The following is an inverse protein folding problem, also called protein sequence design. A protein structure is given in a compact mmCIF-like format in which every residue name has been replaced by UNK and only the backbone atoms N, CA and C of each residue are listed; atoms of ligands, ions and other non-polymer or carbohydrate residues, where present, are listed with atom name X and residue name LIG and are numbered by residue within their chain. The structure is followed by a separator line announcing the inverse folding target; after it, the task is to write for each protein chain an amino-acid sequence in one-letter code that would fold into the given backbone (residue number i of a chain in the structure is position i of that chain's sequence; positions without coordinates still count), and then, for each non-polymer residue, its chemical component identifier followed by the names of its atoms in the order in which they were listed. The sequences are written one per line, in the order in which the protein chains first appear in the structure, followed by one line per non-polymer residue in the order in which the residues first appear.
data_IF_465141290181
#
_entry.id   IF_465141290181
#
_cell.length_a   1.000
_cell.length_b   1.000
_cell.length_c   1.000
_cell.angle_alpha   90.00
_cell.angle_beta   90.00
_cell.angle_gamma   90.00
#
_symmetry.space_group_name_H-M   'P 1'
#
loop_
_entity.id
_entity.type
_entity.pdbx_description
1 polymer ?
#
# COMPACT_ATOMS: atom_id res chain seq x y z
N UNK A 1 18.71 -12.22 5.64
CA UNK A 1 17.95 -12.50 4.27
C UNK A 1 16.50 -11.78 4.88
N UNK A 2 15.58 -12.49 5.59
CA UNK A 2 14.24 -12.69 6.21
C UNK A 2 14.49 -10.86 6.57
N UNK A 3 15.24 -10.33 7.81
CA UNK A 3 15.60 -9.63 8.46
C UNK A 3 15.46 -8.23 7.35
N UNK A 4 16.40 -8.26 6.68
CA UNK A 4 16.69 -7.19 5.61
C UNK A 4 15.17 -7.25 4.96
N UNK A 5 14.34 -7.77 4.29
CA UNK A 5 13.05 -8.18 3.75
C UNK A 5 11.95 -7.31 4.37
N UNK A 6 12.23 -7.88 5.71
CA UNK A 6 11.39 -7.01 6.90
C UNK A 6 11.10 -5.57 6.52
N UNK A 7 12.64 -5.03 7.12
CA UNK A 7 13.00 -3.64 7.20
C UNK A 7 12.72 -2.89 5.79
N UNK A 8 13.32 -3.49 4.48
CA UNK A 8 12.69 -2.97 3.16
C UNK A 8 11.13 -3.16 3.08
N UNK A 9 10.44 -3.89 3.22
CA UNK A 9 9.26 -4.22 3.88
C UNK A 9 8.07 -2.81 4.73
N UNK A 10 9.07 -2.31 5.56
CA UNK A 10 8.46 -1.15 6.39
C UNK A 10 9.23 0.03 5.82
N UNK A 11 10.36 0.25 5.04
CA UNK A 11 10.19 1.44 4.24
C UNK A 11 9.24 1.43 2.95
N UNK A 12 8.66 0.64 2.33
CA UNK A 12 8.08 0.91 1.63
C UNK A 12 6.65 1.26 1.99
N UNK A 13 6.21 0.30 3.02
CA UNK A 13 4.99 1.42 3.61
C UNK A 13 4.68 2.39 3.89
N UNK A 14 6.09 3.13 4.56
CA UNK A 14 6.09 4.78 4.75
C UNK A 14 6.01 5.18 3.61
N UNK A 15 6.61 4.64 2.22
CA UNK A 15 6.90 5.50 0.93
C UNK A 15 5.22 5.55 0.64
N UNK A 16 5.06 4.23 0.42
CA UNK A 16 3.26 4.12 -0.19
C UNK A 16 2.26 4.95 0.69
N UNK A 17 2.21 4.97 2.05
CA UNK A 17 1.55 6.32 3.23
C UNK A 17 1.93 7.18 2.61
N UNK A 18 2.67 7.80 2.33
CA UNK A 18 3.12 8.96 1.72
C UNK A 18 2.74 9.49 0.05
N UNK A 19 3.00 8.31 -0.47
CA UNK A 19 2.39 8.70 -2.04
C UNK A 19 0.48 8.83 -2.00
N UNK A 20 -0.04 8.12 -0.68
CA UNK A 20 -1.47 8.03 -1.09
C UNK A 20 -1.84 9.61 0.03
N UNK A 21 -0.55 9.89 0.35
CA UNK A 21 -0.82 11.06 1.32
C UNK A 21 -1.43 12.39 0.01
N UNK A 22 -0.10 12.46 -0.60
CA UNK A 22 -0.10 13.25 -1.50
C UNK A 22 -0.93 12.80 -2.83
N UNK A 23 -1.63 11.57 -3.25
CA UNK A 23 -2.29 11.74 -3.67
C UNK A 23 -3.86 12.31 -3.34
N UNK A 24 -3.98 12.48 -1.67
CA UNK A 24 -5.25 13.04 -1.37
C UNK A 24 -5.26 14.34 -1.46
N UNK A 25 -3.87 14.82 -1.22
CA UNK A 25 -3.52 16.34 -1.57
C UNK A 25 -3.66 17.22 -2.75
N UNK A 26 -3.02 16.14 -4.21
CA UNK A 26 -3.88 16.37 -5.33
C UNK A 26 -5.31 16.36 -5.51
N UNK A 27 -5.73 15.17 -5.57
CA UNK A 27 -7.33 15.07 -5.57
C UNK A 27 -7.82 16.51 -4.39
N UNK A 28 -7.43 17.04 -3.45
CA UNK A 28 -8.04 17.89 -2.68
C UNK A 28 -7.84 19.19 -3.39
N UNK A 29 -6.72 19.59 -4.46
CA UNK A 29 -6.80 20.56 -5.48
C UNK A 29 -7.68 21.07 -6.58
N UNK A 30 -8.49 19.84 -6.72
CA UNK A 30 -8.95 19.89 -7.97
C UNK A 30 -10.30 20.44 -7.54
N UNK A 31 -10.96 21.44 -8.71
CA UNK A 31 -12.26 21.45 -8.47
C UNK A 31 -13.95 21.02 -8.06
N UNK A 32 -14.63 21.36 -7.04
CA UNK A 32 -15.38 21.18 -6.45
C UNK A 32 -16.02 19.40 -7.08
N UNK A 33 -16.55 19.60 -8.40
CA UNK A 33 -17.47 18.47 -9.08
C UNK A 33 -16.31 17.49 -9.51
N UNK A 34 -15.17 18.00 -9.47
CA UNK A 34 -13.94 16.90 -10.12
C UNK A 34 -13.35 16.51 -9.22
N UNK A 35 -13.12 16.71 -8.14
CA UNK A 35 -12.64 15.95 -6.60
C UNK A 35 -13.48 15.13 -5.91
N UNK A 36 -14.96 15.61 -5.93
CA UNK A 36 -15.93 14.97 -5.67
C UNK A 36 -16.12 13.52 -6.26
N UNK A 37 -16.23 14.10 -7.64
CA UNK A 37 -15.84 12.47 -8.64
C UNK A 37 -15.16 11.53 -8.67
N UNK A 38 -13.99 12.20 -8.28
CA UNK A 38 -12.09 11.36 -8.43
C UNK A 38 -12.58 10.58 -7.12
N UNK A 39 -12.87 11.17 -5.83
CA UNK A 39 -13.16 10.61 -4.68
C UNK A 39 -13.97 9.42 -4.53
N UNK A 40 -14.60 9.31 -5.29
CA UNK A 40 -15.89 8.88 -5.21
C UNK A 40 -15.80 7.45 -6.03
N UNK A 41 -14.54 7.82 -7.10
CA UNK A 41 -14.06 6.89 -8.22
C UNK A 41 -13.03 5.66 -7.10
N UNK A 42 -12.37 6.23 -6.58
CA UNK A 42 -11.57 5.96 -5.95
C UNK A 42 -11.60 5.56 -4.46
N UNK A 43 -12.90 5.58 -3.88
CA UNK A 43 -13.50 4.86 -2.55
C UNK A 43 -14.31 3.32 -3.45
N UNK A 44 -14.86 4.18 -4.18
CA UNK A 44 -15.45 2.42 -5.16
C UNK A 44 -14.75 1.97 -5.56
N UNK A 45 -13.24 2.01 -6.61
CA UNK A 45 -12.61 1.38 -6.58
C UNK A 45 -11.58 0.58 -5.83
N UNK A 46 -11.56 0.79 -4.53
CA UNK A 46 -10.75 0.33 -3.53
C UNK A 46 -12.03 -0.46 -2.56
N UNK A 47 -12.93 0.05 -2.53
CA UNK A 47 -13.86 -0.22 -1.86
C UNK A 47 -13.42 0.08 -0.33
N UNK A 48 -12.76 1.49 -0.02
CA UNK A 48 -12.45 1.98 1.25
C UNK A 48 -11.68 3.51 0.81
N UNK A 49 -11.48 4.25 1.66
CA UNK A 49 -10.74 5.51 1.24
C UNK A 49 -9.84 5.45 1.36
N UNK A 50 -8.76 6.69 0.92
CA UNK A 50 -7.41 6.38 0.98
C UNK A 50 -6.42 7.09 2.03
N UNK A 51 -7.31 7.61 3.14
CA UNK A 51 -6.94 7.89 4.56
C UNK A 51 -7.04 6.62 5.27
N UNK A 52 -8.41 5.86 4.91
CA UNK A 52 -8.04 4.39 5.93
C UNK A 52 -7.32 3.46 5.53
N UNK A 53 -7.12 3.19 4.21
CA UNK A 53 -5.60 2.75 3.52
C UNK A 53 -4.80 3.01 4.39
N UNK A 54 -4.35 4.24 4.22
CA UNK A 54 -3.02 4.78 4.76
C UNK A 54 -2.98 4.62 6.15
N UNK A 55 -4.05 4.25 7.23
CA UNK A 55 -4.18 4.28 8.59
C UNK A 55 -3.85 2.41 8.92
N UNK A 56 -4.67 1.72 7.44
CA UNK A 56 -4.27 0.54 7.56
C UNK A 56 -2.86 0.09 7.68
N UNK A 57 -2.36 0.15 6.45
CA UNK A 57 -0.85 0.26 6.37
C UNK A 57 0.22 0.57 7.68
N UNK A 58 -0.26 1.88 8.16
CA UNK A 58 0.88 2.12 9.49
C UNK A 58 0.15 1.26 10.12
N UNK A 59 -0.71 0.52 10.46
CA UNK A 59 -0.97 -0.92 11.75
C UNK A 59 -0.38 -1.07 11.57
N UNK A 60 0.28 -1.86 10.06
CA UNK A 60 1.08 -3.20 10.10
C UNK A 60 2.43 -2.60 11.07
N UNK A 61 3.12 -1.73 10.89
CA UNK A 61 4.51 -1.38 11.05
C UNK A 61 4.71 -1.81 12.81
N UNK A 62 3.86 -1.95 13.89
CA UNK A 62 4.35 -2.75 14.66
C UNK A 62 4.38 -4.22 14.64
N UNK A 63 3.77 -4.64 13.99
CA UNK A 63 3.92 -6.23 13.75
C UNK A 63 5.23 -6.62 13.01
N UNK A 64 5.07 -5.81 12.41
CA UNK A 64 7.08 -5.66 11.17
C UNK A 64 7.67 -6.28 12.08
N UNK A 65 8.00 -4.84 13.41
CA UNK A 65 8.76 -4.42 14.07
C UNK A 65 8.94 -5.84 14.92
N UNK A 66 7.71 -6.31 15.74
CA UNK A 66 7.60 -7.09 16.91
C UNK A 66 8.39 -8.54 15.49
N UNK A 67 7.94 -8.81 14.16
CA UNK A 67 8.42 -9.97 13.96
C UNK A 67 9.87 -9.92 13.83
N UNK A 68 10.30 -8.87 13.15
CA UNK A 68 12.11 -8.25 13.20
C UNK A 68 12.48 -8.79 14.38
N UNK A 69 12.00 -8.11 15.84
CA UNK A 69 13.14 -8.54 17.11
C UNK A 69 12.94 -9.80 17.53
N UNK A 70 11.59 -10.82 17.22
CA UNK A 70 11.16 -12.26 17.12
C UNK A 70 12.27 -12.81 16.29
N UNK A 71 12.26 -12.66 15.24
CA UNK A 71 13.47 -13.29 14.49
C UNK A 71 15.00 -12.96 14.97
N UNK A 72 15.18 -11.82 15.10
CA UNK A 72 17.06 -11.11 15.84
C UNK A 72 17.17 -11.58 17.06
N UNK A 73 16.10 -12.16 17.97
CA UNK A 73 16.23 -12.61 18.95
C UNK A 73 16.07 -14.72 19.10
N UNK A 74 15.91 -15.06 17.93
CA UNK A 74 15.09 -16.40 17.73
C UNK A 74 14.36 -16.86 18.26
N UNK A 75 12.80 -15.94 18.66
CA UNK A 75 11.75 -16.26 19.88
C UNK A 75 10.79 -17.16 19.03
N UNK A 76 11.09 -18.08 17.98
CA UNK A 76 10.15 -18.41 17.42
C UNK A 76 8.85 -19.03 17.65
N UNK A 77 8.98 -19.13 18.97
CA UNK A 77 7.74 -19.73 19.69
C UNK A 77 6.40 -18.27 19.75
N UNK A 78 6.56 -16.95 19.39
CA UNK A 78 6.09 -16.09 19.92
C UNK A 78 5.82 -15.67 17.64
N UNK A 79 6.51 -16.39 17.11
CA UNK A 79 6.49 -15.90 15.89
C UNK A 79 5.05 -16.65 15.38
N UNK A 80 4.32 -17.51 15.76
CA UNK A 80 3.31 -18.08 14.92
C UNK A 80 2.08 -17.11 15.23
N UNK A 81 2.24 -16.32 16.86
CA UNK A 81 0.96 -15.43 16.54
C UNK A 81 0.83 -14.36 15.72
N UNK A 82 2.41 -13.80 15.80
CA UNK A 82 2.59 -12.41 14.59
C UNK A 82 2.12 -12.91 13.47
N UNK A 83 2.49 -14.00 12.81
CA UNK A 83 2.20 -14.80 11.41
C UNK A 83 0.88 -15.00 11.63
N UNK A 84 0.35 -15.79 12.44
CA UNK A 84 -1.71 -16.14 12.26
C UNK A 84 -1.97 -14.46 12.28
N UNK A 85 -1.96 -13.12 12.68
CA UNK A 85 -1.87 -11.92 12.79
C UNK A 85 -1.79 -11.13 11.32
N UNK A 86 -0.48 -11.33 11.01
CA UNK A 86 -0.19 -11.03 9.39
C UNK A 86 -0.86 -11.66 8.26
N UNK A 87 -1.33 -12.95 8.80
CA UNK A 87 -1.93 -13.83 7.65
C UNK A 87 -3.61 -13.32 7.94
N UNK A 88 -3.93 -13.29 8.52
CA UNK A 88 -6.04 -13.51 8.37
C UNK A 88 -6.22 -11.90 9.40
N UNK A 89 -5.50 -11.11 9.79
CA UNK A 89 -5.81 -9.50 9.39
C UNK A 89 -5.43 -8.90 8.43
N UNK A 90 -4.15 -8.76 8.10
CA UNK A 90 -3.55 -7.97 7.17
C UNK A 90 -3.33 -8.42 5.54
N UNK A 91 -2.99 -9.74 5.43
CA UNK A 91 -3.17 -10.56 4.35
C UNK A 91 -4.55 -10.55 3.12
N UNK A 92 -5.29 -11.08 4.06
CA UNK A 92 -6.65 -11.43 3.72
C UNK A 92 -7.49 -9.62 3.72
N UNK A 93 -6.56 -8.79 3.63
CA UNK A 93 -7.02 -7.47 3.09
C UNK A 93 -6.49 -6.59 1.85
N UNK A 94 -4.93 -7.76 1.51
CA UNK A 94 -4.10 -6.63 0.93
C UNK A 94 -4.54 -6.96 -0.79
N UNK A 95 -5.59 -7.38 -1.00
CA UNK A 95 -6.24 -7.46 -2.66
C UNK A 95 -6.57 -5.80 -2.55
N UNK A 96 -6.95 -4.90 -2.05
CA UNK A 96 -7.21 -3.20 -1.72
C UNK A 96 -5.56 -2.61 -2.30
N UNK A 97 -4.12 -3.53 -2.02
CA UNK A 97 -3.46 -2.91 -2.61
C UNK A 97 -3.26 -3.49 -4.42
N UNK A 98 -3.96 -4.22 -4.67
CA UNK A 98 -4.03 -4.61 -5.99
C UNK A 98 -4.87 -3.91 -6.60
N UNK A 99 -6.45 -3.46 -6.60
CA UNK A 99 -7.07 -2.26 -6.55
C UNK A 99 -6.46 -1.35 -6.98
N UNK A 100 -5.42 -0.57 -5.94
CA UNK A 100 -5.13 0.57 -5.60
C UNK A 100 -4.00 0.62 -7.35
N UNK A 101 -3.14 -0.43 -7.51
CA UNK A 101 -2.09 -0.50 -8.48
C UNK A 101 -3.64 -0.19 -9.79
N UNK A 102 -4.32 -1.34 -10.25
CA UNK A 102 -5.05 -0.94 -11.01
C UNK A 102 -5.76 0.21 -11.39
N UNK A 103 -6.14 1.32 -9.82
CA UNK A 103 -6.31 2.39 -10.50
C UNK A 103 -5.55 3.36 -10.65
N UNK A 104 -4.16 3.33 -10.10
CA UNK A 104 -2.57 3.79 -10.76
C UNK A 104 -2.66 3.63 -12.04
N UNK A 105 -2.69 2.59 -12.62
CA UNK A 105 -2.65 1.46 -14.36
C UNK A 105 -3.36 2.79 -14.97
N UNK A 106 -4.74 2.93 -15.07
CA UNK A 106 -5.78 3.59 -15.53
C UNK A 106 -6.82 4.18 -14.65
N UNK A 107 -5.99 5.85 -14.62
CA UNK A 107 -7.20 6.60 -13.70
C UNK A 107 -8.65 6.67 -13.54
N UNK A 108 -9.10 7.11 -13.13
CA UNK A 108 -10.49 7.75 -13.38
C UNK A 108 -10.73 8.49 -14.35
N UNK A 109 -11.34 8.47 -15.18
CA UNK A 109 -12.09 9.71 -16.79
C UNK A 109 -12.26 11.19 -16.26
N UNK A 110 -12.72 11.49 -14.80
CA UNK A 110 -13.09 12.71 -14.19
C UNK A 110 -11.33 13.68 -14.28
N UNK A 111 -10.28 12.78 -13.39
CA UNK A 111 -9.29 13.69 -13.28
C UNK A 111 -8.62 13.65 -14.94
N UNK A 112 -8.61 12.06 -15.88
CA UNK A 112 -8.02 12.28 -17.19
C UNK A 112 -8.78 13.47 -17.88
N UNK A 113 -9.80 13.46 -17.90
CA UNK A 113 -10.85 14.86 -18.30
C UNK A 113 -10.36 16.31 -18.22
N UNK A 114 -9.77 16.37 -16.54
CA UNK A 114 -9.51 17.66 -15.79
C UNK A 114 -7.89 18.21 -16.57
N UNK A 115 -7.42 17.11 -16.22
CA UNK A 115 -5.47 17.00 -16.96
C UNK A 115 -6.12 17.37 -18.48
N UNK A 116 -6.18 18.67 -19.13
CA UNK A 116 -6.65 19.00 -20.48
C UNK A 116 -5.00 19.41 -20.83
N UNK A 117 -4.03 19.87 -20.10
CA UNK A 117 -2.81 19.87 -20.57
C UNK A 117 -2.04 18.34 -20.74
N UNK A 118 -1.28 18.10 -21.95
CA UNK A 118 -1.34 16.27 -22.15
C UNK A 118 -0.11 16.20 -21.43
N UNK A 119 1.00 17.51 -20.78
CA UNK A 119 2.04 17.70 -19.96
C UNK A 119 1.89 17.22 -18.84
N UNK A 120 0.73 17.86 -17.70
CA UNK A 120 0.41 17.43 -17.28
C UNK A 120 -0.22 16.13 -16.99
N UNK A 121 -0.79 15.85 -17.69
CA UNK A 121 -1.62 14.23 -17.78
C UNK A 121 0.15 13.02 -17.65
N UNK A 122 0.87 13.51 -18.60
CA UNK A 122 2.29 12.38 -18.87
C UNK A 122 2.69 12.76 -17.54
N UNK A 123 3.04 13.75 -16.92
CA UNK A 123 3.65 14.17 -15.81
C UNK A 123 2.69 13.02 -14.37
N UNK A 124 1.90 13.51 -14.33
CA UNK A 124 0.72 12.60 -13.53
C UNK A 124 0.80 11.35 -13.74
N UNK A 125 0.57 10.89 -14.82
CA UNK A 125 0.69 9.44 -15.08
C UNK A 125 2.32 8.78 -14.82
N UNK A 126 3.06 9.55 -15.01
CA UNK A 126 4.56 9.38 -14.75
C UNK A 126 4.63 9.25 -13.29
N UNK A 127 4.09 9.59 -11.97
CA UNK A 127 3.74 9.92 -10.69
C UNK A 127 3.31 8.99 -10.48
N UNK A 128 2.14 8.41 -11.16
CA UNK A 128 1.32 7.37 -10.78
C UNK A 128 2.03 6.06 -11.30
N UNK A 129 2.55 5.91 -12.26
CA UNK A 129 3.28 4.56 -12.41
C UNK A 129 4.35 4.21 -11.37
N UNK A 130 5.33 4.86 -10.57
CA UNK A 130 6.41 5.00 -9.57
C UNK A 130 5.15 4.42 -8.82
N UNK A 131 4.22 4.99 -7.83
CA UNK A 131 3.38 4.82 -7.15
C UNK A 131 2.94 3.07 -7.29
N UNK A 132 2.69 3.23 -8.50
CA UNK A 132 2.44 1.54 -8.47
C UNK A 132 3.70 0.74 -8.36
N UNK A 133 4.33 0.97 -8.58
CA UNK A 133 5.21 -0.05 -8.64
C UNK A 133 5.64 -0.05 -7.02
N UNK A 134 5.85 0.80 -5.88
CA UNK A 134 5.42 0.79 -4.57
C UNK A 134 4.82 -0.20 -4.13
N UNK A 135 3.63 0.37 -4.64
CA UNK A 135 2.28 -0.45 -3.87
C UNK A 135 2.22 -1.95 -4.57
N UNK A 136 2.70 -2.16 -5.62
CA UNK A 136 3.20 -3.68 -5.91
C UNK A 136 4.58 -4.65 -5.10
N UNK A 137 5.54 -3.67 -4.87
CA UNK A 137 6.60 -4.13 -3.84
C UNK A 137 5.98 -4.40 -2.72
N UNK A 138 5.55 -3.67 -1.97
CA UNK A 138 4.60 -3.78 -0.59
C UNK A 138 3.74 -4.76 -0.62
N UNK A 139 3.12 -5.07 -1.53
CA UNK A 139 2.12 -6.54 -1.86
C UNK A 139 3.01 -7.71 -1.54
N UNK A 140 4.32 -7.85 -2.75
CA UNK A 140 5.14 -8.64 -2.66
C UNK A 140 5.72 -9.28 -2.02
N UNK A 141 6.39 -7.80 -1.48
CA UNK A 141 7.34 -8.33 0.04
C UNK A 141 6.23 -8.80 1.37
N UNK A 142 5.67 -8.21 1.56
CA UNK A 142 4.37 -8.69 2.45
C UNK A 142 4.19 -10.59 2.91
N UNK A 143 3.77 -11.02 1.07
CA UNK A 143 4.21 -12.09 0.60
C UNK A 143 5.08 -13.13 1.12
N UNK A 144 5.96 -12.77 0.65
CA UNK A 144 7.04 -12.77 0.35
C UNK A 144 7.74 -12.95 2.16
N UNK A 145 7.19 -12.04 2.94
CA UNK A 145 8.26 -12.08 4.62
C UNK A 145 6.84 -13.13 5.33
N UNK A 146 5.73 -13.11 4.87
CA UNK A 146 4.82 -14.26 5.13
C UNK A 146 5.18 -15.69 5.25
N UNK A 147 5.36 -16.10 3.79
CA UNK A 147 5.94 -17.59 3.23
C UNK A 147 7.45 -18.24 3.87
N UNK A 148 8.27 -16.89 3.73
CA UNK A 148 9.88 -17.36 4.29
C UNK A 148 9.63 -17.34 5.62
N UNK A 149 8.98 -16.67 6.55
CA UNK A 149 8.59 -16.90 7.88
C UNK A 149 7.94 -18.27 8.46
N UNK A 150 7.15 -19.12 7.33
CA UNK A 150 5.83 -19.73 7.41
C UNK A 150 6.78 -20.95 7.38
N UNK A 151 8.24 -21.04 6.85
CA UNK A 151 8.77 -22.40 6.28
C UNK A 151 10.15 -22.33 7.61
N UNK A 152 10.28 -20.89 7.74
CA UNK A 152 11.35 -20.89 9.16
C UNK A 152 10.89 -22.01 10.35
N UNK A 153 9.61 -21.66 10.70
CA UNK A 153 8.74 -21.91 11.83
C UNK A 153 8.36 -23.63 11.59
N UNK A 154 8.46 -24.26 10.33
CA UNK A 154 8.27 -25.58 9.93
C UNK A 154 9.38 -26.90 10.09
#
# INVERSE_FOLDING_TARGET
MLENLIVETRQDILVLTEALLQTNREVAKLPYFTKKNVKRSLEKALGMDLEALSDFLLELLPLLNELAQQVQYKRFDRVDRSLSTLKYKYLAKMDVLTKLSAYYREPAAPLTRYLTKKELLDQTLAQYGKRLEISNRVFDHLHAVYDTMNVENM
#
